data_IF_130936728281
#
_entry.id   IF_130936728281
#
_cell.length_a   1.000
_cell.length_b   1.000
_cell.length_c   1.000
_cell.angle_alpha   90.00
_cell.angle_beta   90.00
_cell.angle_gamma   90.00
#
_symmetry.space_group_name_H-M   'P 1'
#
loop_
_entity.id
_entity.type
_entity.pdbx_description
1 polymer ?
#
# COMPACT_ATOMS: atom_id res chain seq x y z
N UNK A 1 8.64 -10.86 -19.22
CA UNK A 1 9.16 -9.94 -18.34
C UNK A 1 8.09 -9.66 -17.48
N UNK A 2 8.84 -9.96 -16.01
CA UNK A 2 7.21 -9.78 -15.05
C UNK A 2 7.25 -8.28 -14.40
N UNK A 3 5.86 -7.77 -14.43
CA UNK A 3 5.46 -6.36 -14.65
C UNK A 3 5.43 -6.11 -12.89
N UNK A 4 6.22 -5.29 -12.71
CA UNK A 4 6.45 -4.48 -11.27
C UNK A 4 5.82 -3.27 -10.72
N UNK A 5 4.93 -2.80 -11.61
CA UNK A 5 4.53 -1.74 -11.26
C UNK A 5 5.00 -0.10 -11.50
N UNK A 6 6.35 -0.72 -11.80
CA UNK A 6 7.52 0.97 -12.54
C UNK A 6 8.35 0.23 -13.50
N UNK A 7 8.51 1.30 -14.41
CA UNK A 7 10.02 1.15 -15.26
C UNK A 7 11.05 1.86 -14.97
N UNK A 8 12.22 1.48 -15.68
CA UNK A 8 13.46 2.32 -15.33
C UNK A 8 13.98 2.96 -16.71
N UNK A 9 14.08 4.23 -16.64
CA UNK A 9 14.48 5.02 -18.04
C UNK A 9 15.44 5.80 -17.49
N UNK A 10 16.89 5.52 -18.53
CA UNK A 10 17.92 6.44 -18.48
C UNK A 10 18.31 7.19 -19.57
N UNK A 11 18.17 8.60 -19.18
CA UNK A 11 18.71 9.69 -20.54
C UNK A 11 20.07 9.43 -21.02
N UNK A 12 20.37 9.83 -22.23
CA UNK A 12 21.27 9.46 -22.96
C UNK A 12 22.25 10.12 -22.80
N UNK A 13 22.15 11.37 -22.85
CA UNK A 13 22.85 12.79 -22.42
C UNK A 13 21.95 13.68 -21.60
N UNK A 14 22.72 14.75 -21.19
CA UNK A 14 22.28 15.74 -20.05
C UNK A 14 21.13 16.47 -21.37
N UNK A 15 21.18 16.68 -22.49
CA UNK A 15 20.48 17.67 -23.83
C UNK A 15 19.09 17.00 -23.81
N UNK A 16 18.88 15.59 -23.63
CA UNK A 16 17.37 14.76 -24.09
C UNK A 16 17.27 14.55 -22.25
N UNK A 17 17.84 14.86 -21.37
CA UNK A 17 17.08 15.11 -20.12
C UNK A 17 16.23 16.71 -19.87
N UNK A 18 17.23 17.66 -20.69
CA UNK A 18 17.12 19.18 -20.28
C UNK A 18 15.58 18.94 -21.46
N UNK A 19 15.79 18.76 -22.55
CA UNK A 19 14.18 18.64 -23.61
C UNK A 19 13.40 18.41 -23.11
N UNK A 20 13.32 17.19 -22.23
CA UNK A 20 12.42 16.01 -21.40
C UNK A 20 11.91 17.11 -20.59
N UNK A 21 12.23 18.12 -19.28
CA UNK A 21 12.10 18.64 -18.61
C UNK A 21 11.79 20.24 -19.09
N UNK A 22 12.30 20.58 -19.67
CA UNK A 22 12.09 22.21 -20.83
C UNK A 22 10.81 22.51 -21.15
N UNK A 23 10.93 21.25 -22.24
CA UNK A 23 9.81 21.23 -24.00
C UNK A 23 8.92 20.14 -23.26
N UNK A 24 8.83 18.93 -22.68
CA UNK A 24 7.76 17.87 -22.40
C UNK A 24 8.09 16.99 -23.16
N UNK A 25 9.70 17.32 -23.94
CA UNK A 25 9.45 16.06 -24.69
C UNK A 25 9.71 14.58 -24.69
N UNK A 26 9.25 14.00 -24.83
CA UNK A 26 9.50 12.75 -24.38
C UNK A 26 10.63 11.88 -25.83
N UNK A 27 12.04 11.58 -24.92
CA UNK A 27 12.59 10.61 -26.14
C UNK A 27 12.16 9.52 -27.03
N UNK A 28 12.49 9.57 -28.10
CA UNK A 28 12.00 8.29 -29.19
C UNK A 28 12.02 6.56 -28.83
N UNK A 29 12.62 6.42 -27.89
CA UNK A 29 13.37 5.03 -27.23
C UNK A 29 12.61 5.12 -25.47
N UNK A 30 11.74 5.83 -25.60
CA UNK A 30 10.90 6.57 -23.80
C UNK A 30 10.03 5.23 -23.96
N UNK A 31 10.04 4.59 -22.84
CA UNK A 31 9.19 2.89 -22.66
C UNK A 31 7.54 3.53 -23.06
N UNK A 32 6.88 2.38 -23.13
CA UNK A 32 5.49 2.97 -23.50
C UNK A 32 5.05 2.20 -22.08
N UNK A 33 4.24 3.29 -21.04
CA UNK A 33 3.55 2.91 -19.53
C UNK A 33 2.23 2.60 -19.98
N UNK A 34 2.09 1.62 -18.89
CA UNK A 34 0.31 1.27 -18.84
C UNK A 34 -0.30 2.50 -17.65
N UNK A 35 -1.68 3.01 -17.81
CA UNK A 35 -2.06 3.98 -16.85
C UNK A 35 -1.53 3.55 -15.51
N UNK A 36 -1.23 4.51 -14.71
CA UNK A 36 -1.07 4.26 -13.11
C UNK A 36 0.54 3.41 -13.34
N UNK A 37 1.34 3.31 -13.98
CA UNK A 37 3.18 2.96 -13.72
C UNK A 37 3.75 4.25 -13.66
N UNK A 38 4.88 3.85 -12.90
CA UNK A 38 5.51 4.91 -12.87
C UNK A 38 6.43 5.03 -13.20
N UNK A 39 7.32 5.68 -13.55
CA UNK A 39 9.15 5.82 -13.86
C UNK A 39 9.85 6.09 -13.32
N UNK A 40 11.26 5.78 -12.81
CA UNK A 40 12.25 6.36 -12.53
C UNK A 40 12.88 6.87 -13.55
N UNK A 41 13.48 7.88 -13.34
CA UNK A 41 14.31 8.70 -14.97
C UNK A 41 15.68 8.93 -13.70
N UNK A 42 16.61 8.27 -14.37
CA UNK A 42 17.95 8.67 -14.45
C UNK A 42 18.64 9.28 -15.32
N UNK A 43 19.53 10.26 -14.87
CA UNK A 43 20.32 10.70 -15.49
C UNK A 43 21.78 10.19 -16.39
N UNK A 44 22.30 10.38 -17.34
CA UNK A 44 23.43 9.79 -18.12
C UNK A 44 23.95 8.96 -17.61
N UNK A 45 24.71 9.66 -16.41
CA UNK A 45 25.63 9.08 -15.22
C UNK A 45 24.84 7.84 -14.33
N UNK A 46 23.86 7.43 -14.61
CA UNK A 46 22.70 6.79 -13.72
C UNK A 46 22.66 6.91 -12.30
N UNK A 47 22.83 8.36 -12.28
CA UNK A 47 21.81 8.81 -10.76
C UNK A 47 20.56 9.14 -11.51
N UNK A 48 19.78 8.69 -10.22
CA UNK A 48 18.15 8.82 -10.10
C UNK A 48 17.96 10.42 -9.68
N UNK A 49 17.31 11.01 -11.00
CA UNK A 49 16.71 12.13 -10.97
C UNK A 49 15.55 12.43 -10.62
N UNK A 50 14.58 12.06 -10.65
CA UNK A 50 12.88 12.12 -10.75
C UNK A 50 12.31 10.64 -10.94
N UNK A 51 11.01 10.90 -10.60
CA UNK A 51 10.18 10.05 -10.23
C UNK A 51 9.36 10.44 -10.67
N UNK A 52 8.01 10.00 -11.85
CA UNK A 52 7.37 10.27 -12.53
C UNK A 52 5.88 8.97 -12.30
N UNK A 53 4.59 9.36 -12.17
CA UNK A 53 3.46 8.54 -12.90
C UNK A 53 2.86 8.78 -13.92
N UNK A 54 2.41 7.89 -14.77
CA UNK A 54 1.37 8.29 -16.12
C UNK A 54 0.38 7.90 -15.70
N UNK A 55 -0.26 8.87 -16.06
CA UNK A 55 -1.88 8.68 -15.46
C UNK A 55 -2.48 8.38 -16.86
N UNK A 56 -2.17 7.94 -17.82
CA UNK A 56 -2.71 7.59 -18.84
C UNK A 56 -3.10 8.48 -20.10
N UNK A 57 -2.44 10.31 -20.21
CA UNK A 57 -2.20 11.21 -21.05
C UNK A 57 -1.12 11.81 -20.54
N UNK A 58 -0.44 12.08 -19.26
CA UNK A 58 0.62 12.76 -19.25
C UNK A 58 1.53 12.24 -17.58
N UNK A 59 2.57 12.15 -17.82
CA UNK A 59 3.52 12.16 -16.98
C UNK A 59 3.49 13.16 -15.38
N UNK A 60 2.74 12.72 -14.43
CA UNK A 60 3.01 13.29 -12.77
C UNK A 60 3.87 13.21 -11.57
N UNK A 61 3.72 14.46 -10.83
CA UNK A 61 4.65 14.04 -9.94
C UNK A 61 4.64 13.42 -9.13
N UNK A 62 5.38 12.54 -8.26
CA UNK A 62 5.19 11.44 -7.07
C UNK A 62 5.25 12.40 -6.02
N UNK A 63 4.14 12.03 -5.60
CA UNK A 63 3.70 12.75 -3.91
C UNK A 63 4.40 11.58 -2.73
N UNK A 64 5.64 11.53 -2.54
CA UNK A 64 6.25 10.90 -1.90
C UNK A 64 6.47 11.84 -0.13
N UNK A 65 5.26 12.46 0.41
CA UNK A 65 5.40 13.01 1.64
C UNK A 65 5.52 12.31 2.47
N UNK A 66 5.95 12.20 4.03
CA UNK A 66 5.59 11.55 4.85
C UNK A 66 3.64 11.67 5.36
N UNK A 67 3.80 10.39 5.81
CA UNK A 67 2.33 10.46 6.36
C UNK A 67 2.56 10.31 8.15
N UNK A 68 1.70 11.04 8.46
CA UNK A 68 1.30 11.20 9.93
C UNK A 68 0.08 10.82 10.67
N UNK A 69 0.33 10.06 11.70
CA UNK A 69 -0.98 9.75 11.99
C UNK A 69 -1.10 9.45 14.04
N UNK A 70 -2.35 10.00 14.50
CA UNK A 70 -1.88 9.63 15.74
C UNK A 70 -1.10 8.74 16.66
N UNK A 71 -1.76 7.67 15.85
CA UNK A 71 -0.95 6.25 16.75
C UNK A 71 0.29 5.75 16.20
N UNK A 72 1.07 6.30 14.55
CA UNK A 72 2.00 5.65 13.99
C UNK A 72 3.28 7.01 14.42
N UNK A 73 2.63 8.35 14.45
CA UNK A 73 3.68 9.21 14.28
C UNK A 73 3.92 9.56 12.89
N UNK A 74 5.27 10.05 12.65
CA UNK A 74 5.59 10.33 11.05
C UNK A 74 6.05 8.81 10.51
N UNK A 75 5.53 8.72 9.56
CA UNK A 75 5.97 7.69 8.85
C UNK A 75 6.49 8.34 7.35
N UNK A 76 7.48 7.96 6.95
CA UNK A 76 8.22 8.63 5.63
C UNK A 76 9.22 7.08 4.40
N UNK A 77 8.66 7.35 3.90
CA UNK A 77 9.28 6.05 2.78
C UNK A 77 11.06 6.36 3.13
N UNK A 78 11.46 5.35 2.64
CA UNK A 78 12.58 4.63 3.23
C UNK A 78 13.68 4.36 1.56
N UNK A 79 13.18 4.09 0.88
CA UNK A 79 13.52 4.38 -0.60
C UNK A 79 13.02 4.10 -1.69
N UNK A 80 13.21 3.99 -3.19
CA UNK A 80 12.41 4.72 -4.21
C UNK A 80 11.33 3.92 -4.07
N UNK A 81 11.15 2.74 -4.08
CA UNK A 81 10.00 1.83 -3.81
C UNK A 81 8.77 2.20 -3.36
N UNK A 82 9.14 2.68 -1.92
CA UNK A 82 7.75 3.04 -0.93
C UNK A 82 7.54 4.24 -0.97
N UNK A 83 8.43 5.52 -1.78
CA UNK A 83 7.86 6.65 -2.26
C UNK A 83 6.98 6.55 -3.38
N UNK A 84 6.98 5.58 -4.43
CA UNK A 84 5.92 5.72 -5.52
C UNK A 84 4.74 4.61 -4.94
N UNK A 85 4.70 3.61 -3.60
CA UNK A 85 4.40 3.33 -2.72
C UNK A 85 2.96 4.04 -2.19
N UNK A 86 3.64 5.36 -1.40
CA UNK A 86 2.77 6.58 -0.41
C UNK A 86 2.15 7.13 -1.70
N UNK A 87 2.81 7.86 -2.88
CA UNK A 87 1.85 8.22 -4.05
C UNK A 87 0.55 6.98 -4.64
N UNK A 88 1.05 5.94 -4.94
CA UNK A 88 -0.66 5.39 -5.08
C UNK A 88 -1.42 4.78 -3.80
N UNK A 89 -1.40 4.64 -2.77
CA UNK A 89 -1.59 4.70 -1.46
C UNK A 89 -3.20 5.95 -1.23
N UNK A 90 -2.18 7.23 -1.83
CA UNK A 90 -2.86 8.68 -1.51
C UNK A 90 -4.07 8.54 -2.61
N UNK A 91 -3.83 8.15 -3.99
CA UNK A 91 -4.33 8.29 -4.85
C UNK A 91 -6.06 7.77 -4.85
N UNK A 92 -6.43 9.27 -4.59
CA UNK A 92 -8.40 8.92 -4.33
C UNK A 92 -9.09 8.26 -5.81
N UNK A 93 -8.15 8.60 -6.84
CA UNK A 93 -8.83 7.96 -8.45
C UNK A 93 -8.38 6.87 -8.43
N UNK A 94 -7.64 5.88 -7.74
CA UNK A 94 -7.72 3.80 -7.54
C UNK A 94 -8.38 3.95 -6.81
N UNK A 95 -9.11 3.30 -6.56
CA UNK A 95 -10.23 2.20 -6.23
C UNK A 95 -9.20 1.07 -5.61
N UNK A 96 -8.81 0.07 -6.38
CA UNK A 96 -8.03 -1.18 -5.90
C UNK A 96 -6.47 -0.89 -6.43
N UNK A 97 -5.60 -0.87 -5.02
CA UNK A 97 -4.12 -0.96 -4.88
C UNK A 97 -3.70 -2.07 -4.65
N UNK A 98 -2.67 -2.65 -5.33
CA UNK A 98 -1.60 -3.68 -5.03
C UNK A 98 -0.46 -3.52 -4.28
N UNK A 99 0.38 -3.73 -3.44
CA UNK A 99 1.26 -3.37 -3.16
C UNK A 99 1.96 -5.36 -3.02
N UNK A 100 2.70 -5.47 -3.74
CA UNK A 100 3.68 -6.66 -3.78
C UNK A 100 5.21 -6.24 -3.63
N UNK A 101 5.81 -7.71 -3.07
CA UNK A 101 7.43 -7.49 -3.03
C UNK A 101 7.99 -8.67 -1.67
N UNK A 102 9.13 -8.13 -1.69
CA UNK A 102 9.46 -9.04 -0.15
C UNK A 102 8.92 -9.11 0.82
N UNK A 103 9.26 -9.62 1.72
CA UNK A 103 8.92 -9.70 3.06
C UNK A 103 9.80 -8.49 3.79
N UNK A 104 9.44 -8.14 4.89
CA UNK A 104 9.75 -7.33 5.72
C UNK A 104 10.17 -5.66 4.60
N UNK A 105 9.86 -5.44 3.73
CA UNK A 105 10.05 -4.51 2.41
C UNK A 105 9.08 -2.88 3.21
N UNK A 106 8.25 -3.18 4.34
CA UNK A 106 6.99 -2.67 4.90
C UNK A 106 5.86 -2.77 4.01
N UNK A 107 5.58 -2.81 3.33
CA UNK A 107 3.91 -3.12 2.84
C UNK A 107 2.77 -2.78 3.90
N UNK A 108 2.48 -3.94 4.78
CA UNK A 108 1.44 -3.50 5.47
C UNK A 108 1.89 -2.56 6.13
N UNK A 109 3.05 -2.35 6.69
CA UNK A 109 3.39 -0.86 7.68
C UNK A 109 2.60 0.17 6.77
N UNK A 110 3.21 0.77 5.62
CA UNK A 110 2.67 1.58 4.85
C UNK A 110 1.18 1.52 4.55
N UNK A 111 0.91 0.37 4.01
CA UNK A 111 -0.77 0.28 4.05
C UNK A 111 -1.51 0.77 5.20
N UNK A 112 -0.95 0.49 6.33
CA UNK A 112 -1.72 0.30 7.75
C UNK A 112 -1.44 2.12 8.40
N UNK A 113 -0.32 2.37 7.39
CA UNK A 113 -0.46 4.07 8.23
C UNK A 113 -1.15 4.61 7.67
N UNK A 114 -1.33 4.47 6.13
CA UNK A 114 -2.35 5.15 5.31
C UNK A 114 -3.76 5.02 5.82
N UNK A 115 -4.17 3.64 5.99
CA UNK A 115 -5.42 3.54 6.20
C UNK A 115 -6.24 4.17 7.40
N UNK A 116 -4.93 4.10 8.83
CA UNK A 116 -5.25 4.89 10.13
C UNK A 116 -5.39 6.60 9.69
N UNK A 117 -4.62 7.16 8.57
CA UNK A 117 -4.41 8.53 8.60
C UNK A 117 -6.13 8.95 7.60
N UNK A 118 -6.14 7.91 6.59
CA UNK A 118 -7.65 8.17 6.07
C UNK A 118 -8.83 7.79 7.16
N UNK A 119 -8.57 7.18 7.91
CA UNK A 119 -9.49 7.16 9.10
C UNK A 119 -9.75 7.98 10.04
N UNK A 120 -8.65 8.68 9.80
CA UNK A 120 -8.38 10.19 11.34
C UNK A 120 -8.53 11.59 10.54
N UNK A 121 -8.78 11.23 9.02
CA UNK A 121 -9.45 12.09 8.20
C UNK A 121 -10.74 11.94 8.32
N UNK A 122 -11.41 10.99 9.04
CA UNK A 122 -12.81 10.68 8.22
C UNK A 122 -13.06 10.54 6.86
N UNK A 123 -12.16 10.14 6.04
CA UNK A 123 -12.29 9.94 5.23
C UNK A 123 -13.01 8.93 4.53
N UNK A 124 -13.18 8.00 5.39
CA UNK A 124 -13.77 6.64 5.68
C UNK A 124 -14.57 6.46 7.49
N UNK A 125 -15.34 5.46 7.68
CA UNK A 125 -16.07 5.63 9.09
C UNK A 125 -15.29 4.32 9.76
N UNK A 126 -14.95 3.33 8.98
CA UNK A 126 -14.01 2.45 9.55
C UNK A 126 -13.07 1.34 8.26
N UNK A 127 -12.11 1.06 9.35
CA UNK A 127 -11.23 -0.21 8.12
C UNK A 127 -11.51 -1.45 8.71
N UNK A 128 -11.55 -2.12 7.41
CA UNK A 128 -12.24 -3.70 7.76
C UNK A 128 -10.81 -4.37 7.55
N UNK A 129 -9.96 -5.07 8.51
CA UNK A 129 -8.80 -5.84 8.08
C UNK A 129 -9.20 -7.37 7.55
N UNK A 130 -8.90 -7.42 6.73
CA UNK A 130 -9.44 -8.77 5.89
C UNK A 130 -7.76 -10.03 5.62
N UNK A 131 -8.55 -11.10 6.46
CA UNK A 131 -7.02 -12.02 6.36
C UNK A 131 -7.70 -13.10 5.72
N UNK A 132 -6.93 -13.76 4.77
CA UNK A 132 -6.77 -15.32 4.48
C UNK A 132 -6.90 -16.01 5.97
N UNK A 133 -7.49 -16.89 5.83
CA UNK A 133 -7.74 -18.32 6.70
C UNK A 133 -7.40 -19.48 6.52
N UNK A 134 -6.59 -19.28 5.89
CA UNK A 134 -5.42 -20.32 4.96
C UNK A 134 -4.65 -20.64 6.11
N UNK A 135 -5.14 -22.18 6.97
CA UNK A 135 -4.11 -22.90 7.85
C UNK A 135 -2.57 -22.63 6.89
N UNK A 136 -1.89 -22.40 7.89
CA UNK A 136 -0.33 -22.46 7.46
C UNK A 136 -0.44 -24.15 8.49
N UNK A 137 -0.01 -24.94 7.52
CA UNK A 137 0.36 -26.53 7.70
C UNK A 137 0.74 -26.42 9.49
N UNK A 138 0.26 -27.13 9.98
CA UNK A 138 0.40 -27.72 11.44
C UNK A 138 -0.18 -26.42 12.90
N UNK A 139 -1.29 -25.53 12.06
CA UNK A 139 -1.83 -24.50 13.25
C UNK A 139 -3.00 -25.03 13.01
N UNK A 140 -3.95 -25.33 14.04
CA UNK A 140 -4.99 -25.87 14.95
C UNK A 140 -5.96 -25.25 13.82
N UNK A 141 -7.40 -24.88 13.40
CA UNK A 141 -8.57 -24.42 12.90
C UNK A 141 -8.85 -23.26 14.33
N UNK A 142 -9.63 -22.44 14.12
CA UNK A 142 -9.55 -20.90 14.86
C UNK A 142 -10.75 -21.79 15.67
N UNK A 143 -11.42 -23.02 15.09
CA UNK A 143 -12.01 -23.53 16.19
C UNK A 143 -11.68 -24.62 17.34
N UNK A 144 -10.15 -24.75 17.21
CA UNK A 144 -9.31 -26.02 18.38
C UNK A 144 -8.48 -24.94 19.35
N UNK A 145 -8.50 -23.40 19.31
CA UNK A 145 -7.78 -22.19 19.70
C UNK A 145 -8.73 -22.07 20.98
N UNK A 146 -7.95 -22.51 22.41
CA UNK A 146 -8.76 -21.26 23.73
C UNK A 146 -8.26 -20.44 23.11
N UNK A 147 -9.89 -20.01 24.26
CA UNK A 147 -10.40 -18.35 24.22
C UNK A 147 -11.58 -17.94 23.23
N UNK A 148 -12.24 -16.73 23.25
CA UNK A 148 -13.15 -16.21 22.54
C UNK A 148 -12.57 -15.89 21.48
N UNK A 149 -13.52 -16.00 20.53
CA UNK A 149 -13.64 -15.87 19.03
C UNK A 149 -12.74 -14.49 18.28
N UNK A 150 -13.26 -13.09 19.22
CA UNK A 150 -12.67 -11.98 19.47
C UNK A 150 -10.55 -12.15 19.98
N UNK A 151 -10.64 -13.06 20.53
CA UNK A 151 -8.73 -13.18 21.01
C UNK A 151 -8.77 -14.17 19.59
N UNK A 152 -8.87 -14.50 19.26
CA UNK A 152 -8.59 -15.63 18.26
C UNK A 152 -8.39 -15.19 17.22
N UNK A 153 -9.29 -14.16 16.69
CA UNK A 153 -8.92 -12.77 15.31
C UNK A 153 -7.83 -11.74 15.79
N UNK A 154 -7.21 -11.51 16.96
CA UNK A 154 -6.35 -10.71 17.44
C UNK A 154 -5.02 -10.85 16.66
N UNK A 155 -5.09 -12.24 16.76
CA UNK A 155 -4.14 -12.91 16.29
C UNK A 155 -3.34 -13.01 15.03
N UNK A 156 -4.25 -13.27 14.13
CA UNK A 156 -4.30 -12.80 12.80
C UNK A 156 -3.91 -10.91 12.63
N UNK A 157 -4.34 -9.96 13.59
CA UNK A 157 -3.97 -8.53 13.20
C UNK A 157 -3.07 -8.12 14.17
N UNK A 158 -2.03 -8.92 14.50
CA UNK A 158 -0.49 -8.46 15.27
C UNK A 158 -0.14 -7.40 14.63
N UNK A 159 0.68 -7.64 13.23
CA UNK A 159 1.00 -6.15 11.88
C UNK A 159 -0.05 -4.99 12.69
N UNK A 160 -1.22 -5.16 12.74
CA UNK A 160 -2.21 -3.87 12.78
C UNK A 160 -1.75 -3.47 14.33
N UNK A 161 -1.47 -4.50 15.72
CA UNK A 161 -1.90 -4.08 16.97
C UNK A 161 -0.34 -3.60 17.05
N UNK A 162 0.14 -3.83 16.48
CA UNK A 162 2.33 -3.01 16.30
C UNK A 162 1.82 -1.96 15.82
N UNK A 163 0.77 -1.49 15.15
CA UNK A 163 0.96 -0.56 14.73
C UNK A 163 0.35 1.16 15.71
N UNK A 164 -0.98 0.08 16.46
CA UNK A 164 -1.73 0.81 17.27
C UNK A 164 -1.43 0.54 18.93
N UNK A 165 -0.06 0.64 18.72
CA UNK A 165 0.47 0.41 20.18
C UNK A 165 0.48 -0.99 21.09
N UNK A 166 0.01 -1.36 20.74
CA UNK A 166 -0.82 -2.96 21.12
C UNK A 166 -1.94 -3.54 20.99
N UNK A 167 -2.34 -4.96 21.39
CA UNK A 167 -3.29 -5.09 21.42
C UNK A 167 -4.47 -4.25 21.89
N UNK A 168 -4.07 -3.95 23.27
CA UNK A 168 -5.21 -2.70 24.10
C UNK A 168 -5.53 -1.77 22.79
N UNK A 169 -4.66 -1.24 22.46
CA UNK A 169 -4.86 -0.18 21.14
C UNK A 169 -5.93 -0.88 20.13
N UNK A 170 -5.65 -1.97 19.16
CA UNK A 170 -6.68 -2.82 18.77
C UNK A 170 -7.78 -2.62 19.17
N UNK A 171 -7.98 -3.40 20.45
CA UNK A 171 -9.21 -4.01 20.51
C UNK A 171 -9.99 -2.56 21.45
N UNK A 172 -9.35 -1.47 21.60
CA UNK A 172 -10.19 0.19 22.10
C UNK A 172 -10.69 0.68 20.61
N UNK A 173 -10.11 -0.02 19.41
CA UNK A 173 -10.00 0.85 18.17
C UNK A 173 -11.25 -0.32 17.26
N UNK A 174 -11.81 -1.45 17.79
CA UNK A 174 -12.68 -2.16 17.76
C UNK A 174 -13.69 -2.28 18.42
N UNK A 175 -13.65 -1.59 19.63
CA UNK A 175 -14.96 -1.43 20.56
C UNK A 175 -15.62 0.06 20.08
N UNK A 176 -14.83 0.99 19.79
CA UNK A 176 -15.26 1.68 19.27
C UNK A 176 -15.55 1.59 17.32
N UNK A 177 -15.65 0.46 17.13
CA UNK A 177 -16.51 0.37 15.81
C UNK A 177 -15.46 0.98 14.81
N UNK A 178 -14.34 1.31 14.77
CA UNK A 178 -13.39 1.76 13.83
C UNK A 178 -12.58 0.72 12.96
N UNK A 179 -12.59 -0.29 13.70
CA UNK A 179 -11.44 -1.59 13.04
C UNK A 179 -12.62 -2.94 13.30
N UNK A 180 -12.46 -3.41 11.81
CA UNK A 180 -12.98 -4.78 12.52
C UNK A 180 -12.42 -6.07 11.86
N UNK A 181 -12.05 -7.04 12.43
CA UNK A 181 -11.54 -7.90 11.37
C UNK A 181 -12.26 -9.01 10.79
N UNK A 182 -11.92 -9.33 9.71
CA UNK A 182 -12.98 -9.92 8.94
C UNK A 182 -12.37 -11.28 8.47
N UNK A 183 -12.79 -12.07 9.35
CA UNK A 183 -11.73 -13.66 8.39
C UNK A 183 -12.25 -13.85 6.32
N UNK A 184 -11.37 -13.94 5.86
CA UNK A 184 -12.41 -14.13 3.80
C UNK A 184 -13.49 -15.21 3.39
N UNK A 185 -13.36 -15.97 4.16
CA UNK A 185 -14.48 -17.09 4.47
C UNK A 185 -15.72 -16.14 5.16
N UNK A 186 -15.50 -15.29 5.37
CA UNK A 186 -17.08 -14.61 6.20
C UNK A 186 -17.35 -13.31 5.86
N UNK A 187 -17.01 -12.58 4.17
CA UNK A 187 -16.85 -11.76 3.62
C UNK A 187 -18.42 -12.07 2.87
N UNK A 188 -18.95 -12.81 2.13
CA UNK A 188 -20.07 -13.66 1.29
C UNK A 188 -21.15 -12.84 2.25
N UNK A 189 -21.88 -12.08 1.11
CA UNK A 189 -23.32 -11.44 1.63
C UNK A 189 -23.23 -10.30 1.86
N UNK A 190 -21.90 -9.57 2.71
CA UNK A 190 -21.83 -8.18 3.16
C UNK A 190 -22.06 -7.31 2.70
N UNK A 191 -22.29 -5.84 3.10
CA UNK A 191 -22.06 -5.05 2.64
C UNK A 191 -21.13 -3.93 3.48
N UNK A 192 -20.39 -3.63 3.00
CA UNK A 192 -19.00 -2.53 2.84
C UNK A 192 -19.31 -0.90 2.88
N UNK A 193 -20.24 -0.48 3.34
CA UNK A 193 -20.41 1.01 3.20
C UNK A 193 -18.79 1.86 3.71
N UNK A 194 -18.79 2.74 3.11
CA UNK A 194 -18.07 3.47 3.76
C UNK A 194 -17.01 3.28 4.40
N UNK A 195 -16.34 2.06 3.99
CA UNK A 195 -15.20 0.90 4.87
C UNK A 195 -13.96 1.21 3.84
N UNK A 196 -12.75 1.59 4.45
CA UNK A 196 -11.30 1.18 3.68
C UNK A 196 -11.44 -0.80 3.86
N UNK A 197 -10.90 -1.02 3.26
CA UNK A 197 -10.74 -2.27 3.20
C UNK A 197 -9.10 -2.59 2.89
N UNK A 198 -8.71 -2.97 4.29
CA UNK A 198 -7.07 -3.95 3.85
C UNK A 198 -7.20 -5.52 4.49
N UNK A 199 -6.56 -5.38 3.12
CA UNK A 199 -6.09 -6.89 2.57
C UNK A 199 -4.58 -7.45 3.07
N UNK A 200 -4.39 -7.89 4.04
CA UNK A 200 -2.66 -8.42 4.22
C UNK A 200 -3.19 -9.98 3.54
N UNK A 201 -1.80 -10.22 2.59
CA UNK A 201 -1.24 -11.99 3.02
C UNK A 201 -2.47 -12.19 1.72
N UNK A 202 -2.06 -11.86 0.60
CA UNK A 202 -3.10 -13.10 -0.34
C UNK A 202 -2.23 -14.22 -0.92
N UNK A 203 -2.40 -15.10 -0.44
CA UNK A 203 -1.35 -16.71 -1.30
C UNK A 203 -2.47 -17.26 -2.44
N UNK A 204 -2.41 -16.76 -3.28
CA UNK A 204 -2.80 -17.11 -4.22
C UNK A 204 -1.91 -18.57 -4.71
N UNK A 205 -3.19 -19.89 -4.50
CA UNK A 205 -2.64 -20.80 -5.03
C UNK A 205 -3.01 -21.14 -6.44
N UNK A 206 -2.14 -20.92 -7.22
CA UNK A 206 -2.09 -21.23 -8.56
C UNK A 206 -2.21 -22.92 -8.70
#
# INVERSE_FOLDING_TARGET
MEYKGYTEYQFVDDQSAANFYEEGILPDDFPSLYANEYVFLYSSDAALIDKRKWNGSELKTVNSMPIRTEWMGKVAPRNKEQQIALDLLRDSNTTIKVLTGRFGSGKTYLMTCMALSLLEARVFDRILYLRNNVQVRDVPDIGFLPGDVNEKLIGYAMPLADALGGVEGLQHMMGKGKIEIVPLGMIRGRDFKNSLILCSEFVFRV
#
